data_IF_610713065258
#
_entry.id   IF_610713065258
#
_cell.length_a   1.000
_cell.length_b   1.000
_cell.length_c   1.000
_cell.angle_alpha   90.00
_cell.angle_beta   90.00
_cell.angle_gamma   90.00
#
_symmetry.space_group_name_H-M   'P 1'
#
loop_
_entity.id
_entity.type
_entity.pdbx_description
1 polymer ?
#
# COMPACT_ATOMS: atom_id res chain seq x y z
N UNK A 1 0.54 17.93 -15.75
CA UNK A 1 -0.43 16.43 -16.02
C UNK A 1 -0.22 15.31 -14.77
N UNK A 2 -1.08 14.93 -14.15
CA UNK A 2 -1.21 14.22 -12.86
C UNK A 2 0.01 12.93 -12.46
N UNK A 3 0.36 12.39 -13.97
CA UNK A 3 1.16 10.85 -13.67
C UNK A 3 2.46 11.57 -13.56
N UNK A 4 3.18 12.29 -14.37
CA UNK A 4 4.13 13.72 -14.06
C UNK A 4 4.39 13.26 -12.51
N UNK A 5 3.58 13.95 -11.81
CA UNK A 5 3.48 14.50 -10.25
C UNK A 5 3.90 13.08 -9.47
N UNK A 6 3.08 12.17 -9.55
CA UNK A 6 3.23 10.40 -9.43
C UNK A 6 4.42 9.83 -9.83
N UNK A 7 5.03 10.17 -10.97
CA UNK A 7 6.44 9.72 -10.91
C UNK A 7 7.76 10.68 -10.09
N UNK A 8 7.58 11.94 -10.46
CA UNK A 8 8.20 12.21 -9.10
C UNK A 8 8.49 11.83 -7.64
N UNK A 9 6.93 11.46 -7.40
CA UNK A 9 6.46 11.12 -5.58
C UNK A 9 7.77 9.75 -5.65
N UNK A 10 6.98 8.91 -6.54
CA UNK A 10 7.76 7.64 -6.67
C UNK A 10 9.52 7.76 -6.35
N UNK A 11 10.28 8.64 -7.17
CA UNK A 11 11.23 8.42 -6.95
C UNK A 11 11.97 9.37 -5.86
N UNK A 12 11.61 10.36 -5.39
CA UNK A 12 11.11 11.21 -3.91
C UNK A 12 11.33 9.95 -2.81
N UNK A 13 10.01 9.72 -2.68
CA UNK A 13 9.99 8.27 -1.58
C UNK A 13 11.01 6.91 -1.67
N UNK A 14 11.42 6.75 -2.97
CA UNK A 14 12.33 5.63 -2.71
C UNK A 14 13.49 6.06 -2.64
N UNK A 15 14.11 7.23 -2.74
CA UNK A 15 15.59 8.14 -2.06
C UNK A 15 15.14 8.08 -0.39
N UNK A 16 14.08 8.00 0.24
CA UNK A 16 13.76 8.21 0.94
C UNK A 16 13.46 6.76 2.24
N UNK A 17 12.88 5.97 1.39
CA UNK A 17 12.91 4.84 2.12
C UNK A 17 14.90 4.13 2.07
N UNK A 18 15.16 4.29 1.21
CA UNK A 18 16.47 3.85 0.96
C UNK A 18 17.64 4.34 2.33
N UNK A 19 17.25 5.78 2.89
CA UNK A 19 17.29 6.97 3.61
C UNK A 19 17.05 5.84 4.83
N UNK A 20 16.13 5.69 5.34
CA UNK A 20 15.17 5.09 6.74
C UNK A 20 15.92 3.87 6.95
N UNK A 21 16.19 2.84 5.30
CA UNK A 21 16.53 1.56 5.74
C UNK A 21 17.69 1.83 5.94
N UNK A 22 18.78 2.50 5.72
CA UNK A 22 20.13 2.37 6.04
C UNK A 22 20.37 3.12 7.60
N UNK A 23 19.46 4.00 8.24
CA UNK A 23 19.02 4.37 9.44
C UNK A 23 18.58 3.20 10.43
N UNK A 24 18.36 2.36 9.64
CA UNK A 24 17.55 1.02 10.38
C UNK A 24 15.94 1.49 11.22
N UNK A 25 15.74 2.77 10.65
CA UNK A 25 14.12 3.02 11.39
C UNK A 25 12.81 2.18 10.40
N UNK A 26 12.80 1.34 10.56
CA UNK A 26 11.40 0.65 10.24
C UNK A 26 10.51 0.93 9.76
N UNK A 27 10.10 1.51 10.95
CA UNK A 27 8.65 2.31 10.93
C UNK A 27 8.80 3.36 9.73
N UNK A 28 9.62 4.20 9.63
CA UNK A 28 9.25 5.53 8.50
C UNK A 28 9.95 4.57 7.12
N UNK A 29 10.51 3.62 6.71
CA UNK A 29 10.90 2.80 5.73
C UNK A 29 9.85 2.31 5.56
N UNK A 30 8.46 1.87 6.19
CA UNK A 30 7.17 1.26 5.83
C UNK A 30 6.13 1.80 5.17
N UNK A 31 6.58 3.67 5.84
CA UNK A 31 5.57 4.59 5.89
C UNK A 31 5.65 5.39 4.33
N UNK A 32 7.19 5.32 4.12
CA UNK A 32 7.91 5.45 2.70
C UNK A 32 7.34 4.52 1.64
N UNK A 33 7.14 3.03 1.89
CA UNK A 33 6.77 2.01 1.09
C UNK A 33 4.95 2.50 1.01
N UNK A 34 4.54 2.69 1.82
CA UNK A 34 3.30 3.31 1.59
C UNK A 34 2.89 3.97 0.29
N UNK A 35 3.45 4.95 1.13
CA UNK A 35 3.60 6.51 0.06
C UNK A 35 4.09 6.06 -1.41
N UNK A 36 5.08 5.02 -1.87
CA UNK A 36 5.26 4.47 -2.95
C UNK A 36 3.92 3.89 -3.71
N UNK A 37 3.20 2.76 -3.15
CA UNK A 37 2.05 2.37 -2.96
C UNK A 37 1.01 3.29 -3.83
N UNK A 38 0.74 4.11 -3.18
CA UNK A 38 -0.21 4.95 -3.08
C UNK A 38 0.02 5.89 -4.94
N UNK A 39 1.21 6.24 -4.93
CA UNK A 39 1.77 6.74 -5.94
C UNK A 39 1.27 6.21 -7.45
N UNK A 40 2.15 4.41 -6.85
CA UNK A 40 1.50 3.72 -8.17
C UNK A 40 0.22 3.22 -8.64
N UNK A 41 -0.60 3.48 -7.37
CA UNK A 41 -2.14 3.27 -7.24
C UNK A 41 -2.67 4.77 -8.36
N UNK A 42 -2.02 5.76 -8.36
CA UNK A 42 -2.65 6.68 -9.02
C UNK A 42 -2.03 6.67 -10.47
N UNK A 43 -0.95 5.35 -11.12
CA UNK A 43 -0.13 5.47 -12.19
C UNK A 43 -1.45 4.25 -12.71
N UNK A 44 -1.99 3.72 -11.86
CA UNK A 44 -2.72 2.20 -11.82
C UNK A 44 -2.22 1.33 -12.17
N UNK A 45 -1.08 1.07 -11.82
CA UNK A 45 0.14 -0.01 -11.75
C UNK A 45 -0.47 -0.55 -10.74
N UNK A 46 -1.49 -1.10 -10.30
CA UNK A 46 -1.78 -1.68 -9.49
C UNK A 46 -0.99 -3.05 -8.47
N UNK A 47 -0.20 -3.98 -9.73
CA UNK A 47 0.79 -4.83 -9.19
C UNK A 47 2.11 -3.96 -8.44
N UNK A 48 2.38 -3.11 -8.76
CA UNK A 48 3.10 -2.17 -8.33
C UNK A 48 2.88 -1.63 -6.25
N UNK A 49 1.98 -1.40 -6.68
CA UNK A 49 1.38 -0.54 -5.79
C UNK A 49 0.84 -1.81 -4.72
N UNK A 50 0.42 -3.06 -5.14
CA UNK A 50 0.25 -4.29 -4.02
C UNK A 50 1.45 -4.63 -3.40
N UNK A 51 2.54 -4.49 -4.56
CA UNK A 51 4.11 -4.77 -3.64
C UNK A 51 4.87 -3.99 -2.95
N UNK A 52 4.43 -2.73 -3.05
CA UNK A 52 4.62 -1.58 -1.91
C UNK A 52 3.91 -2.22 -0.41
N UNK A 53 2.63 -1.92 -1.00
CA UNK A 53 2.18 -2.14 0.51
C UNK A 53 1.91 -2.99 1.26
N UNK A 54 2.76 -4.47 0.59
CA UNK A 54 3.27 -5.96 1.32
C UNK A 54 4.16 -5.24 2.03
N UNK A 55 5.13 -4.59 1.36
CA UNK A 55 6.21 -4.62 2.36
C UNK A 55 5.95 -3.18 3.36
N UNK A 56 5.00 -2.57 3.75
CA UNK A 56 4.60 -1.80 4.48
C UNK A 56 3.81 -2.17 5.39
N UNK A 57 3.43 -3.28 4.96
CA UNK A 57 2.37 -4.48 6.32
C UNK A 57 3.33 -5.62 6.88
N UNK A 58 4.41 -5.83 6.18
CA UNK A 58 5.28 -6.87 7.03
C UNK A 58 6.09 -6.05 7.85
N UNK A 59 6.34 -4.88 7.64
CA UNK A 59 7.41 -4.15 9.18
C UNK A 59 5.76 -3.94 9.91
N UNK A 60 4.59 -3.39 9.77
CA UNK A 60 3.80 -2.93 10.77
C UNK A 60 3.76 -4.03 11.57
N UNK A 61 3.41 -5.30 11.32
CA UNK A 61 3.67 -6.44 12.05
C UNK A 61 4.71 -7.17 12.35
N UNK A 62 5.79 -7.05 11.88
CA UNK A 62 7.42 -7.14 12.53
C UNK A 62 7.26 -5.98 13.39
N UNK A 63 6.70 -4.70 13.93
CA UNK A 63 6.66 -4.10 14.75
C UNK A 63 5.76 -4.20 15.96
N UNK A 64 4.78 -5.01 15.46
CA UNK A 64 3.35 -4.88 16.29
C UNK A 64 2.52 -4.10 16.21
N UNK A 65 2.28 -3.41 15.31
CA UNK A 65 1.88 -1.76 15.38
C UNK A 65 0.48 -1.83 14.45
N UNK A 66 -0.61 -2.24 15.22
CA UNK A 66 -1.85 -2.55 15.27
C UNK A 66 -2.39 -1.33 14.52
N UNK A 67 -2.05 0.12 14.50
CA UNK A 67 -2.69 1.05 13.87
C UNK A 67 -2.15 1.26 12.32
N UNK A 68 -0.69 0.90 12.11
CA UNK A 68 -0.12 0.65 10.98
C UNK A 68 -0.69 -0.62 9.92
N UNK A 69 -0.99 -1.59 10.93
CA UNK A 69 -1.69 -3.17 10.49
C UNK A 69 -2.71 -2.68 9.58
N UNK A 70 -3.51 -2.28 10.43
CA UNK A 70 -5.33 -1.72 9.92
C UNK A 70 -4.85 -0.94 9.08
N UNK A 71 -4.06 0.43 8.84
CA UNK A 71 -3.96 0.92 7.40
C UNK A 71 -3.29 -0.27 6.19
N UNK A 72 -2.20 -0.26 6.55
CA UNK A 72 -1.97 -1.47 5.59
C UNK A 72 -3.46 -2.30 4.84
N UNK A 73 -4.12 -3.12 5.84
CA UNK A 73 -5.48 -3.82 5.66
C UNK A 73 -6.26 -2.81 4.38
N UNK A 74 -7.17 -1.72 5.14
CA UNK A 74 -7.66 -0.71 4.14
C UNK A 74 -6.97 -0.17 3.04
N UNK A 75 -5.35 0.06 2.63
CA UNK A 75 -4.86 0.48 1.56
C UNK A 75 -4.89 -0.66 0.33
N UNK A 76 -4.73 -1.84 0.73
CA UNK A 76 -4.58 -3.11 0.13
C UNK A 76 -6.33 -3.08 -0.38
N UNK A 77 -7.57 -3.47 0.52
CA UNK A 77 -8.73 -3.27 0.25
C UNK A 77 -8.90 -2.25 -0.97
N UNK A 78 -8.69 -1.46 -0.72
CA UNK A 78 -8.99 0.08 -1.47
C UNK A 78 -8.23 -0.04 -3.08
N UNK A 79 -7.00 -0.80 -2.98
CA UNK A 79 -6.00 -1.33 -4.16
C UNK A 79 -6.85 -2.28 -5.33
N UNK A 80 -7.20 -3.13 -4.42
CA UNK A 80 -8.32 -4.20 -5.00
C UNK A 80 -9.80 -3.75 -5.60
N UNK A 81 -10.06 -3.11 -4.91
CA UNK A 81 -11.39 -2.08 -5.16
C UNK A 81 -11.29 -1.53 -6.08
N UNK A 82 -10.62 -0.45 -6.67
CA UNK A 82 -9.74 0.46 -7.72
C UNK A 82 -9.78 -0.56 -8.92
N UNK A 83 -8.84 -1.56 -8.67
CA UNK A 83 -8.50 -2.78 -9.86
C UNK A 83 -9.78 -2.97 -10.29
N UNK A 84 -10.83 -3.24 -9.39
CA UNK A 84 -12.27 -3.84 -9.75
C UNK A 84 -12.96 -3.07 -10.52
N UNK A 85 -12.92 -2.00 -10.18
CA UNK A 85 -13.86 -0.66 -10.52
C UNK A 85 -13.19 -0.27 -12.03
N UNK A 86 -11.79 -0.15 -11.98
CA UNK A 86 -11.15 0.59 -13.41
C UNK A 86 -11.00 -0.64 -14.98
N UNK A 87 -10.76 -1.81 -14.24
CA UNK A 87 -10.49 -2.34 -15.39
C UNK A 87 -11.55 -3.91 -15.41
N UNK A 88 -11.71 -4.19 -14.48
CA UNK A 88 -13.33 -5.19 -14.99
C UNK A 88 -12.22 -6.90 -14.76
N UNK A 89 -10.87 -6.75 -14.64
CA UNK A 89 -10.34 -7.86 -14.52
C UNK A 89 -10.77 -8.39 -13.52
N UNK A 90 -10.68 -9.98 -13.54
CA UNK A 90 -10.31 -10.79 -12.36
C UNK A 90 -11.70 -10.33 -11.46
N UNK A 91 -13.53 -9.93 -11.77
CA UNK A 91 -13.42 -8.95 -10.90
C UNK A 91 -13.95 -9.98 -9.65
N UNK A 92 -14.56 -11.40 -9.59
CA UNK A 92 -14.91 -11.63 -8.42
C UNK A 92 -13.55 -11.77 -7.50
N UNK A 93 -12.55 -11.90 -8.22
CA UNK A 93 -11.24 -12.13 -7.12
C UNK A 93 -11.15 -10.72 -6.43
N UNK A 94 -10.70 -10.09 -7.25
CA UNK A 94 -10.49 -8.23 -7.36
C UNK A 94 -11.82 -7.58 -5.80
N UNK A 95 -13.21 -8.34 -6.10
CA UNK A 95 -14.01 -7.80 -5.24
C UNK A 95 -13.95 -8.34 -4.14
N UNK A 96 -14.50 -9.38 -3.89
CA UNK A 96 -13.54 -10.75 -3.28
C UNK A 96 -12.64 -10.27 -1.87
N UNK A 97 -11.08 -9.94 -2.57
CA UNK A 97 -9.97 -9.70 -1.90
C UNK A 97 -10.71 -7.98 -1.51
N UNK A 98 -10.70 -7.15 -2.03
CA UNK A 98 -11.80 -6.27 -1.51
C UNK A 98 -11.63 -6.07 -0.16
N UNK A 99 -13.45 -6.88 -0.13
CA UNK A 99 -13.60 -7.15 0.80
C UNK A 99 -13.12 -7.53 2.49
N UNK A 100 -12.26 -9.05 1.88
CA UNK A 100 -11.61 -9.91 2.68
C UNK A 100 -10.98 -9.01 3.71
N UNK A 101 -9.61 -7.54 2.94
CA UNK A 101 -8.90 -6.71 3.58
C UNK A 101 -9.41 -6.16 4.52
N UNK A 102 -11.08 -5.05 3.99
CA UNK A 102 -11.55 -4.53 4.23
C UNK A 102 -11.94 -5.22 5.55
N UNK A 103 -12.20 -6.30 6.52
CA UNK A 103 -13.03 -6.99 7.42
C UNK A 103 -11.76 -7.21 8.36
N UNK A 104 -10.53 -7.28 7.37
CA UNK A 104 -9.46 -7.58 8.43
C UNK A 104 -8.78 -5.93 8.90
N UNK A 105 -9.10 -5.44 8.29
CA UNK A 105 -8.70 -3.77 8.80
C UNK A 105 -9.56 -3.16 9.96
N UNK A 106 -10.81 -3.79 9.86
CA UNK A 106 -11.83 -3.66 10.87
C UNK A 106 -11.73 -4.17 12.50
N UNK A 107 -11.16 -5.74 12.39
CA UNK A 107 -10.85 -6.75 13.37
C UNK A 107 -9.54 -6.45 13.95
N UNK A 108 -8.87 -5.67 13.25
CA UNK A 108 -7.49 -5.05 14.30
C UNK A 108 -7.80 -4.02 15.23
N UNK A 109 -9.02 -2.72 15.02
CA UNK A 109 -9.26 -2.13 15.80
C UNK A 109 -9.96 -2.44 17.24
N UNK A 110 -10.07 -3.61 17.40
CA UNK A 110 -11.14 -4.40 18.19
C UNK A 110 -10.39 -5.28 19.07
#
# INVERSE_FOLDING_TARGET
MKSGRFQQAIEEFKTLAEVYKLEHNQIEYGKANRAIGEAYLGLHNFKKALKHQKIYFNIAASEKNNEEIQRAYATIGHIYLTTYLETQADADHNLNAAYKYFMRSMEVCE
#
